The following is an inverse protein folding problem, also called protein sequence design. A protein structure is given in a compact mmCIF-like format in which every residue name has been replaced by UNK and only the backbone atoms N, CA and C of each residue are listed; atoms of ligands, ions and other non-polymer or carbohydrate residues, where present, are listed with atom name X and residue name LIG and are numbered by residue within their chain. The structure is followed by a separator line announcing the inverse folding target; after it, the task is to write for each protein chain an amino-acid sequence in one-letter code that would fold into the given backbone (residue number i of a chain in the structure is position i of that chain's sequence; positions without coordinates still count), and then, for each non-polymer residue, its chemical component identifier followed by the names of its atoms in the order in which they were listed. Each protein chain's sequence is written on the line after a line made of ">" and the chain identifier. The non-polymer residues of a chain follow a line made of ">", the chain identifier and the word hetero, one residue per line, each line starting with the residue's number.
data_IF_136198875495
#
_entry.id   IF_136198875495
#
_cell.length_a   1.000
_cell.length_b   1.000
_cell.length_c   1.000
_cell.angle_alpha   90.00
_cell.angle_beta   90.00
_cell.angle_gamma   90.00
#
_symmetry.space_group_name_H-M   'P 1'
#
loop_
_entity.id
_entity.type
_entity.pdbx_description
1 polymer ?
#
# COMPACT_ATOMS: atom_id res chain seq x y z
N UNK A 1 12.37 -11.65 -40.02
CA UNK A 1 11.63 -10.06 -40.60
C UNK A 1 10.70 -10.09 -39.62
N UNK A 2 10.54 -10.02 -38.45
CA UNK A 2 8.98 -9.45 -37.73
C UNK A 2 9.37 -9.39 -36.11
N UNK A 3 10.58 -9.01 -36.11
CA UNK A 3 11.22 -8.75 -34.61
C UNK A 3 11.10 -7.01 -34.53
N UNK A 4 11.36 -5.93 -35.73
CA UNK A 4 11.60 -5.17 -35.86
C UNK A 4 9.71 -4.60 -35.64
N UNK A 5 8.98 -4.80 -35.82
CA UNK A 5 7.73 -4.11 -35.86
C UNK A 5 7.38 -4.19 -34.43
N UNK A 6 7.57 -4.98 -33.63
CA UNK A 6 6.99 -4.94 -32.53
C UNK A 6 7.48 -4.53 -31.26
N UNK A 7 8.99 -3.78 -31.29
CA UNK A 7 9.70 -2.89 -30.75
C UNK A 7 9.22 -1.28 -31.01
N UNK A 8 8.83 -0.97 -32.62
CA UNK A 8 8.32 0.05 -32.46
C UNK A 8 7.44 0.73 -32.09
N UNK A 9 6.19 -0.57 -31.98
CA UNK A 9 4.53 -0.15 -31.68
C UNK A 9 4.85 0.05 -30.02
N UNK A 10 5.77 -0.02 -29.29
CA UNK A 10 6.19 -0.43 -27.96
C UNK A 10 6.36 0.97 -27.40
N UNK A 11 7.85 1.34 -28.42
CA UNK A 11 8.61 2.90 -28.03
C UNK A 11 7.19 3.42 -28.88
N UNK A 12 6.27 3.76 -29.45
CA UNK A 12 5.32 4.66 -29.67
C UNK A 12 4.49 4.96 -28.51
N UNK A 13 3.98 3.59 -28.06
CA UNK A 13 2.74 3.70 -26.94
C UNK A 13 3.83 4.52 -25.71
N UNK A 14 4.84 4.03 -25.42
CA UNK A 14 5.70 5.12 -24.21
C UNK A 14 5.73 6.34 -24.95
N UNK A 15 6.21 7.16 -25.40
CA UNK A 15 6.26 8.37 -26.11
C UNK A 15 4.67 8.78 -25.79
N UNK A 16 3.84 8.01 -26.83
CA UNK A 16 2.32 8.77 -26.35
C UNK A 16 1.79 9.04 -24.72
N UNK A 17 2.34 8.17 -24.41
CA UNK A 17 1.71 8.14 -22.72
C UNK A 17 2.73 9.42 -21.95
N UNK A 18 3.98 9.50 -22.18
CA UNK A 18 4.45 10.69 -21.48
C UNK A 18 4.48 11.74 -22.31
N UNK A 19 4.09 12.21 -23.29
CA UNK A 19 3.74 13.52 -23.73
C UNK A 19 2.29 13.71 -22.85
N UNK A 20 1.62 12.87 -22.84
CA UNK A 20 -0.22 12.85 -22.25
C UNK A 20 0.18 13.17 -20.78
N UNK A 21 1.36 12.43 -20.02
CA UNK A 21 1.68 12.50 -18.52
C UNK A 21 1.86 14.58 -18.57
N UNK A 22 3.22 14.85 -19.53
CA UNK A 22 3.73 16.35 -19.23
C UNK A 22 2.51 17.23 -19.37
N UNK A 23 1.32 16.91 -20.39
CA UNK A 23 0.34 18.03 -20.42
C UNK A 23 -0.69 17.90 -19.33
N UNK A 24 -1.05 16.65 -18.71
CA UNK A 24 -1.43 17.08 -17.55
C UNK A 24 -0.71 17.50 -16.40
N UNK A 25 0.68 17.20 -16.20
CA UNK A 25 1.48 17.90 -15.08
C UNK A 25 1.15 19.27 -15.30
N UNK A 26 1.38 19.67 -16.36
CA UNK A 26 1.56 21.25 -17.05
C UNK A 26 -0.16 22.10 -16.69
N UNK A 27 -1.27 21.71 -17.17
CA UNK A 27 -2.24 22.16 -17.01
C UNK A 27 -2.59 22.06 -15.35
N UNK A 28 -2.67 21.00 -14.40
CA UNK A 28 -2.92 21.65 -13.28
C UNK A 28 -2.00 21.97 -12.83
N UNK A 29 -0.70 22.10 -13.15
CA UNK A 29 0.13 22.90 -12.19
C UNK A 29 -0.14 24.45 -12.39
N UNK A 30 -0.85 25.12 -13.73
CA UNK A 30 -1.67 26.55 -14.12
C UNK A 30 -2.69 26.51 -13.47
N UNK A 31 -3.75 25.69 -13.26
CA UNK A 31 -4.78 25.27 -12.58
C UNK A 31 -4.81 25.64 -11.11
N UNK A 32 -3.91 25.00 -10.49
CA UNK A 32 -3.49 25.18 -9.27
C UNK A 32 -2.69 26.67 -8.74
N UNK A 33 -2.34 27.09 -9.67
CA UNK A 33 -1.24 28.07 -9.24
C UNK A 33 -2.45 29.56 -9.50
N UNK A 34 -3.05 28.80 -10.07
CA UNK A 34 -4.54 30.08 -10.51
C UNK A 34 -5.37 29.95 -9.36
N UNK A 35 -6.13 29.20 -8.86
CA UNK A 35 -7.03 28.34 -7.82
C UNK A 35 -6.74 28.89 -6.48
N UNK A 36 -5.27 28.96 -6.05
CA UNK A 36 -4.27 29.28 -4.60
C UNK A 36 -3.88 30.03 -4.85
N UNK A 37 -3.46 31.03 -5.92
CA UNK A 37 -2.82 32.01 -5.72
C UNK A 37 -1.10 31.66 -5.32
N UNK A 38 -0.78 31.07 -5.27
CA UNK A 38 0.62 30.72 -4.81
C UNK A 38 1.37 29.46 -5.97
N UNK A 39 2.41 30.05 -6.31
CA UNK A 39 3.37 29.17 -6.87
C UNK A 39 3.34 27.73 -6.88
N UNK A 40 3.71 26.91 -7.57
CA UNK A 40 3.58 25.71 -7.88
C UNK A 40 5.08 25.35 -8.06
N UNK A 41 5.99 24.45 -7.17
CA UNK A 41 7.44 25.00 -7.39
C UNK A 41 7.41 23.83 -8.40
N UNK A 42 7.07 22.32 -7.87
CA UNK A 42 7.03 21.07 -8.44
C UNK A 42 5.90 20.36 -8.26
N UNK A 43 5.43 19.37 -9.95
CA UNK A 43 4.62 18.82 -9.86
C UNK A 43 4.93 17.12 -10.04
N UNK A 44 4.15 16.21 -9.73
CA UNK A 44 4.74 14.94 -9.40
C UNK A 44 3.72 14.01 -10.39
N UNK A 45 3.85 12.86 -11.04
CA UNK A 45 2.74 11.85 -11.22
C UNK A 45 3.79 10.61 -10.17
N UNK A 46 2.46 10.80 -9.37
CA UNK A 46 3.00 8.83 -8.50
C UNK A 46 2.55 8.18 -8.76
N UNK A 47 1.68 7.67 -9.57
CA UNK A 47 0.63 6.60 -10.52
C UNK A 47 -0.02 7.41 -11.30
N UNK A 48 0.14 6.15 -12.40
CA UNK A 48 -1.00 6.76 -13.41
C UNK A 48 -1.82 5.01 -13.72
N UNK A 49 -2.90 5.16 -14.17
CA UNK A 49 -3.44 3.66 -15.10
C UNK A 49 -5.36 4.50 -15.75
N UNK A 50 -5.02 3.39 -16.45
CA UNK A 50 -6.26 3.35 -17.24
C UNK A 50 -7.65 2.71 -16.30
N UNK A 51 -8.51 3.45 -16.24
CA UNK A 51 -9.86 3.00 -15.27
C UNK A 51 -10.64 2.07 -16.05
N UNK A 52 -10.71 1.23 -15.71
CA UNK A 52 -11.38 -0.26 -16.26
C UNK A 52 -13.00 0.04 -16.42
N UNK A 53 -13.03 -0.18 -17.25
CA UNK A 53 -14.80 0.20 -18.10
C UNK A 53 -15.28 1.72 -18.33
N UNK A 54 -14.40 2.52 -18.52
CA UNK A 54 -14.37 3.89 -18.50
C UNK A 54 -14.46 4.16 -20.20
N UNK A 55 -14.02 3.28 -20.62
CA UNK A 55 -13.85 3.74 -22.50
C UNK A 55 -12.74 4.72 -22.37
N UNK A 56 -11.66 4.16 -21.84
CA UNK A 56 -10.37 5.33 -21.99
C UNK A 56 -9.63 6.04 -21.09
N UNK A 57 -10.77 6.18 -20.02
CA UNK A 57 -10.18 6.85 -19.07
C UNK A 57 -9.24 6.64 -17.93
N UNK A 58 -8.00 7.66 -18.03
CA UNK A 58 -6.86 7.52 -16.91
C UNK A 58 -7.12 8.36 -15.61
N UNK A 59 -6.46 7.71 -14.65
CA UNK A 59 -6.80 8.58 -13.12
C UNK A 59 -5.23 8.69 -13.11
N UNK A 60 -4.93 10.17 -12.62
CA UNK A 60 -3.64 10.91 -12.17
C UNK A 60 -3.21 10.67 -10.73
N UNK A 61 -2.87 10.83 -10.24
CA UNK A 61 -2.28 10.62 -8.63
C UNK A 61 -1.16 11.63 -8.80
N UNK A 62 -0.94 12.92 -8.31
CA UNK A 62 -0.16 13.55 -8.40
C UNK A 62 -0.11 13.92 -7.10
N UNK A 63 1.45 14.42 -6.74
CA UNK A 63 2.24 15.38 -5.87
C UNK A 63 2.31 16.50 -6.37
N UNK A 64 1.92 17.55 -5.56
CA UNK A 64 2.27 19.03 -5.62
C UNK A 64 2.58 19.71 -4.65
N UNK A 65 4.43 20.35 -4.77
CA UNK A 65 5.18 21.15 -3.77
C UNK A 65 4.68 22.30 -3.97
N UNK A 66 3.92 23.12 -2.88
CA UNK A 66 3.08 24.67 -3.16
C UNK A 66 3.55 25.26 -2.18
N UNK A 67 4.03 26.52 -2.44
CA UNK A 67 4.64 27.57 -1.16
C UNK A 67 3.61 28.37 -1.06
N UNK A 68 2.56 28.06 -0.05
CA UNK A 68 1.22 29.00 0.25
C UNK A 68 1.93 29.97 0.99
N UNK A 69 1.51 31.63 0.35
CA UNK A 69 1.37 32.86 0.82
C UNK A 69 0.62 32.83 2.28
N UNK A 70 1.34 33.49 3.65
CA UNK A 70 0.31 33.47 4.86
C UNK A 70 0.49 34.67 5.18
N UNK A 71 -0.23 35.91 4.64
CA UNK A 71 0.27 37.21 4.87
C UNK A 71 1.74 37.05 4.49
N UNK A 72 2.58 37.79 5.21
CA UNK A 72 4.31 38.32 5.20
C UNK A 72 5.03 36.84 4.69
N UNK A 73 4.46 36.09 5.46
CA UNK A 73 5.02 34.46 5.36
C UNK A 73 4.76 33.71 4.29
N UNK A 74 6.14 32.87 3.86
CA UNK A 74 5.55 31.24 2.71
C UNK A 74 5.81 30.08 3.45
N UNK A 75 4.69 29.74 3.44
CA UNK A 75 5.14 27.81 4.27
C UNK A 75 4.81 27.10 2.45
N UNK A 76 6.33 26.27 2.53
CA UNK A 76 6.34 24.82 1.43
C UNK A 76 5.02 24.33 2.43
N UNK A 77 3.90 23.42 1.45
CA UNK A 77 3.44 22.57 1.56
C UNK A 77 3.45 21.45 0.68
N UNK A 78 3.04 20.30 0.59
CA UNK A 78 2.91 19.08 -0.04
C UNK A 78 1.61 18.66 -0.06
N UNK A 79 0.87 18.73 -1.37
CA UNK A 79 -0.70 18.54 -1.38
C UNK A 79 -0.79 17.23 -2.28
N UNK A 80 -1.84 16.55 -2.41
CA UNK A 80 -2.00 15.52 -3.12
C UNK A 80 -3.58 15.74 -4.38
N UNK A 81 -3.37 15.88 -5.14
CA UNK A 81 -4.25 15.58 -6.12
C UNK A 81 -4.70 14.54 -7.18
N UNK A 82 -5.83 14.22 -7.29
CA UNK A 82 -6.50 13.16 -8.03
C UNK A 82 -6.91 13.74 -9.25
N UNK A 83 -6.50 13.60 -10.56
CA UNK A 83 -7.18 14.28 -11.76
C UNK A 83 -7.46 13.26 -12.72
N UNK A 84 -8.14 13.19 -13.85
CA UNK A 84 -8.54 11.89 -14.64
C UNK A 84 -8.35 13.06 -16.42
N UNK A 85 -7.90 12.23 -17.34
CA UNK A 85 -7.86 12.64 -18.62
C UNK A 85 -8.32 11.69 -19.40
N UNK A 86 -8.64 11.88 -20.54
CA UNK A 86 -9.09 11.46 -21.70
C UNK A 86 -9.18 12.14 -23.06
N UNK A 87 -8.36 12.00 -23.62
CA UNK A 87 -8.61 12.38 -25.08
C UNK A 87 -8.12 13.95 -24.89
N UNK A 88 -7.12 14.02 -24.25
CA UNK A 88 -6.95 15.65 -23.84
C UNK A 88 -8.27 16.72 -22.88
N UNK A 89 -8.88 16.02 -22.59
CA UNK A 89 -9.86 16.47 -21.60
C UNK A 89 -9.65 16.22 -20.25
N UNK A 90 -9.53 16.99 -19.54
CA UNK A 90 -8.48 16.70 -17.82
C UNK A 90 -9.86 17.38 -16.64
N UNK A 91 -10.63 16.35 -16.34
CA UNK A 91 -11.37 16.18 -15.37
C UNK A 91 -11.11 16.26 -13.40
N UNK A 92 -11.37 17.04 -13.00
CA UNK A 92 -11.32 16.36 -11.88
C UNK A 92 -11.78 16.37 -10.25
N UNK A 93 -12.98 15.93 -11.44
CA UNK A 93 -13.72 15.02 -10.82
C UNK A 93 -14.80 14.11 -11.90
N UNK A 94 -14.84 12.42 -11.44
CA UNK A 94 -15.20 11.39 -12.04
C UNK A 94 -16.15 10.74 -11.82
N UNK A 95 -17.59 10.76 -11.91
CA UNK A 95 -18.15 9.40 -11.21
C UNK A 95 -18.52 8.21 -11.88
N UNK A 96 -18.72 6.98 -11.10
CA UNK A 96 -18.78 5.60 -11.43
C UNK A 96 -20.33 6.17 -12.05
N UNK A 97 -20.86 4.79 -12.77
CA UNK A 97 -22.35 4.30 -13.08
C UNK A 97 -23.30 4.91 -11.49
N UNK A 98 -22.73 4.45 -10.57
CA UNK A 98 -23.81 4.92 -9.65
C UNK A 98 -23.52 5.95 -8.87
N UNK A 99 -22.87 6.99 -9.18
CA UNK A 99 -23.11 8.44 -8.53
C UNK A 99 -21.33 8.44 -7.71
N UNK A 100 -20.59 7.28 -7.44
CA UNK A 100 -19.49 7.15 -6.72
C UNK A 100 -18.36 8.09 -7.32
N UNK A 101 -17.98 8.88 -6.68
CA UNK A 101 -16.39 9.54 -7.03
C UNK A 101 -15.12 9.08 -7.28
N UNK A 102 -14.81 8.80 -8.14
CA UNK A 102 -13.34 7.35 -8.74
C UNK A 102 -12.15 7.85 -7.78
N UNK A 103 -11.88 9.37 -7.41
CA UNK A 103 -11.42 10.26 -6.61
C UNK A 103 -11.09 9.57 -5.24
N UNK A 104 -12.08 8.82 -4.47
CA UNK A 104 -12.66 8.22 -3.24
C UNK A 104 -12.54 6.44 -3.17
N UNK A 105 -12.58 5.94 -4.58
CA UNK A 105 -12.39 4.72 -4.82
C UNK A 105 -11.19 4.22 -5.26
N UNK A 106 -10.31 5.05 -5.86
CA UNK A 106 -9.21 4.50 -6.62
C UNK A 106 -8.24 5.24 -5.68
N UNK A 107 -6.96 4.64 -6.26
CA UNK A 107 -5.59 4.82 -5.32
C UNK A 107 -4.51 4.36 -5.78
N UNK A 108 -3.47 5.12 -5.78
CA UNK A 108 -2.31 4.60 -7.10
C UNK A 108 -1.81 3.30 -6.39
N UNK A 109 -1.16 2.92 -7.75
CA UNK A 109 -0.58 1.50 -7.38
C UNK A 109 0.62 1.58 -6.46
N UNK A 110 0.78 0.44 -5.85
CA UNK A 110 1.41 -0.15 -5.05
C UNK A 110 2.92 0.22 -5.56
N UNK A 111 4.40 0.84 -5.57
CA UNK A 111 5.52 0.66 -6.32
C UNK A 111 5.90 -0.57 -5.69
N UNK A 112 7.35 -0.90 -6.64
CA UNK A 112 8.17 -2.44 -6.52
C UNK A 112 8.28 -1.87 -5.67
N UNK A 113 9.53 -1.17 -4.62
CA UNK A 113 10.03 -0.45 -3.97
C UNK A 113 9.02 -0.66 -2.80
N UNK A 114 8.34 -0.97 -2.51
CA UNK A 114 7.53 -1.23 -1.19
C UNK A 114 7.34 -2.28 -1.57
N UNK A 115 7.94 -2.75 -1.75
CA UNK A 115 7.86 -4.87 -1.38
C UNK A 115 9.70 -5.31 -1.12
N UNK A 116 9.74 -4.26 0.07
CA UNK A 116 11.44 -4.98 -0.10
C UNK A 116 11.32 -5.99 1.40
N UNK A 117 12.64 -6.91 1.66
CA UNK A 117 12.64 -7.51 2.87
C UNK A 117 12.33 -6.80 4.12
N UNK A 118 12.88 -5.54 4.45
CA UNK A 118 12.35 -4.87 5.86
C UNK A 118 10.95 -5.19 6.07
N UNK A 119 10.25 -4.76 5.50
CA UNK A 119 8.84 -4.92 5.55
C UNK A 119 8.23 -6.10 5.03
N UNK A 120 8.72 -7.43 4.79
CA UNK A 120 7.95 -8.81 4.80
C UNK A 120 7.99 -9.51 6.05
N UNK A 121 6.80 -8.93 6.50
CA UNK A 121 6.44 -9.50 8.13
C UNK A 121 5.94 -11.36 8.07
N UNK A 122 5.60 -11.81 7.12
CA UNK A 122 5.17 -13.27 7.02
C UNK A 122 5.10 -13.93 5.59
N UNK A 123 5.00 -14.65 5.23
CA UNK A 123 5.28 -15.15 3.87
C UNK A 123 6.17 -15.68 3.47
N UNK A 124 6.58 -15.59 1.78
CA UNK A 124 7.71 -15.96 1.10
C UNK A 124 7.92 -14.72 0.25
N UNK A 125 9.20 -14.18 -0.03
CA UNK A 125 9.20 -12.99 -0.88
C UNK A 125 8.58 -13.53 -2.26
N UNK A 126 8.75 -14.62 -2.75
CA UNK A 126 8.33 -14.79 -4.07
C UNK A 126 7.14 -15.48 -4.25
N UNK A 127 6.25 -15.10 -3.01
CA UNK A 127 4.69 -15.61 -3.66
C UNK A 127 4.41 -15.50 -4.31
N UNK A 128 2.99 -15.88 -4.85
CA UNK A 128 2.51 -15.66 -5.84
C UNK A 128 1.86 -14.26 -5.81
N UNK A 129 1.31 -13.94 -4.54
CA UNK A 129 0.54 -12.83 -4.23
C UNK A 129 1.42 -11.76 -3.65
N UNK A 130 1.48 -10.62 -3.54
CA UNK A 130 2.05 -9.35 -2.45
C UNK A 130 0.84 -8.62 -2.15
N UNK A 131 1.01 -9.19 -0.70
CA UNK A 131 -0.08 -8.32 -0.07
C UNK A 131 1.00 -7.07 0.85
N UNK A 132 0.53 -5.87 0.58
CA UNK A 132 0.68 -4.53 1.25
C UNK A 132 -0.30 -3.99 2.53
N UNK A 133 0.04 -4.04 3.32
CA UNK A 133 -0.93 -4.01 4.62
C UNK A 133 -0.05 -2.37 5.37
N UNK A 134 -1.29 -1.59 5.49
CA UNK A 134 -0.98 -0.65 6.87
C UNK A 134 -1.88 -0.69 7.39
N UNK A 135 -1.34 0.03 9.07
CA UNK A 135 -2.47 -0.66 10.02
C UNK A 135 -1.58 0.37 11.32
N UNK A 136 -2.55 0.40 12.42
CA UNK A 136 -2.71 0.54 13.30
C UNK A 136 -3.00 -0.48 14.66
N UNK A 137 -2.07 -0.39 15.63
CA UNK A 137 -2.32 -1.66 16.74
C UNK A 137 -3.66 -1.33 17.79
N UNK A 138 -4.43 -0.24 17.57
CA UNK A 138 -5.13 0.32 18.36
C UNK A 138 -6.91 0.27 17.74
N UNK A 139 -6.71 0.33 16.55
CA UNK A 139 -7.31 0.27 15.11
C UNK A 139 -8.17 -0.55 15.27
N UNK A 140 -9.89 -0.31 15.37
CA UNK A 140 -10.34 -1.73 16.08
C UNK A 140 -11.25 -2.47 14.67
N UNK A 141 -10.99 -2.08 13.70
CA UNK A 141 -10.83 -2.81 12.24
C UNK A 141 -9.88 -3.34 12.12
N UNK A 142 -8.31 -2.77 12.34
CA UNK A 142 -7.15 -3.69 12.17
C UNK A 142 -7.22 -4.73 13.59
N UNK A 143 -7.60 -4.40 14.61
CA UNK A 143 -7.86 -5.63 15.79
C UNK A 143 -8.47 -7.13 15.01
N UNK A 144 -9.64 -6.59 14.20
CA UNK A 144 -10.71 -7.27 13.68
C UNK A 144 -9.07 -8.50 12.84
N UNK A 145 -9.07 -7.14 11.56
CA UNK A 145 -8.60 -8.26 10.09
C UNK A 145 -7.32 -8.72 9.71
N UNK A 146 -6.51 -7.94 10.89
CA UNK A 146 -4.67 -8.15 10.43
C UNK A 146 -4.56 -9.41 11.45
N UNK A 147 -4.88 -9.80 12.54
CA UNK A 147 -4.29 -11.22 13.19
C UNK A 147 -5.27 -12.50 12.04
N UNK A 148 -6.24 -12.42 11.70
CA UNK A 148 -6.54 -13.34 10.98
C UNK A 148 -5.92 -13.71 9.33
N UNK A 149 -5.23 -11.78 8.87
CA UNK A 149 -4.93 -11.76 7.26
C UNK A 149 -3.18 -12.46 8.02
N UNK A 150 -2.57 -11.92 8.57
CA UNK A 150 -1.07 -12.93 9.20
C UNK A 150 -1.52 -14.27 9.19
N UNK A 151 -2.27 -14.68 9.87
CA UNK A 151 -2.54 -16.65 9.95
C UNK A 151 -2.37 -16.85 8.71
N UNK A 152 -3.52 -16.33 7.37
CA UNK A 152 -3.82 -16.67 6.46
C UNK A 152 -2.14 -16.84 5.66
N UNK A 153 -1.60 -16.08 5.80
CA UNK A 153 -0.20 -15.56 5.13
C UNK A 153 0.59 -16.79 5.69
N UNK A 154 0.89 -16.88 7.37
CA UNK A 154 2.09 -18.41 7.81
C UNK A 154 1.46 -19.99 7.14
N UNK A 155 -0.03 -19.35 7.17
CA UNK A 155 -0.52 -21.05 6.63
C UNK A 155 -0.43 -21.20 5.06
N UNK A 156 -0.24 -20.23 4.36
CA UNK A 156 -0.38 -20.36 2.92
C UNK A 156 0.95 -19.12 2.48
N UNK A 157 2.29 -19.79 2.91
CA UNK A 157 3.64 -19.10 2.53
C UNK A 157 3.83 -18.97 1.08
N UNK A 158 3.23 -19.97 0.42
CA UNK A 158 4.06 -20.00 -0.95
C UNK A 158 3.05 -18.96 -1.85
N UNK A 159 2.00 -18.86 -1.17
CA UNK A 159 0.75 -18.15 -1.86
C UNK A 159 0.76 -16.63 -1.86
N UNK A 160 1.26 -16.04 -0.87
CA UNK A 160 1.20 -14.73 0.15
C UNK A 160 2.71 -14.62 0.26
N UNK A 161 2.97 -13.26 -0.11
CA UNK A 161 3.97 -12.67 1.12
C UNK A 161 3.30 -11.37 1.32
N UNK A 162 3.34 -10.73 2.99
CA UNK A 162 2.94 -9.89 3.57
C UNK A 162 3.92 -9.13 4.09
N UNK A 163 3.91 -7.72 3.84
CA UNK A 163 4.57 -6.62 3.83
C UNK A 163 3.60 -5.60 5.04
N UNK A 164 4.25 -5.35 5.84
CA UNK A 164 3.42 -4.46 6.92
C UNK A 164 4.05 -2.95 6.99
N UNK A 165 3.50 -2.30 6.81
CA UNK A 165 3.67 -1.04 7.08
C UNK A 165 2.84 -0.47 8.40
N UNK A 166 3.68 0.42 9.44
CA UNK A 166 2.87 1.28 10.29
C UNK A 166 2.33 2.44 10.14
N UNK A 167 1.20 2.82 10.78
CA UNK A 167 0.15 4.14 10.39
C UNK A 167 0.05 4.40 12.04
N UNK A 168 0.48 4.66 13.23
CA UNK A 168 0.25 5.13 14.22
C UNK A 168 -0.86 6.74 14.41
N UNK A 169 -1.92 6.48 14.67
CA UNK A 169 -3.22 7.27 14.55
C UNK A 169 -2.79 7.83 15.73
N UNK A 170 -1.77 8.44 15.76
CA UNK A 170 -1.52 9.08 17.86
C UNK A 170 -2.78 10.35 18.07
N UNK A 171 -3.28 11.04 17.15
CA UNK A 171 -4.01 12.11 17.60
C UNK A 171 -5.34 11.17 18.25
N UNK A 172 -5.76 10.08 17.73
CA UNK A 172 -6.85 9.20 18.43
C UNK A 172 -6.61 7.87 19.29
N UNK A 173 -5.09 7.77 19.00
CA UNK A 173 -4.59 6.24 19.62
C UNK A 173 -3.41 6.57 20.00
N UNK A 174 -2.81 7.34 21.09
CA UNK A 174 -2.30 8.04 21.84
C UNK A 174 -1.04 6.62 21.90
N UNK A 175 -1.29 5.59 22.16
CA UNK A 175 -0.66 4.35 23.19
C UNK A 175 0.19 4.16 21.77
N UNK A 176 -0.72 4.01 20.24
CA UNK A 176 0.16 3.80 18.95
C UNK A 176 1.50 3.82 19.05
N UNK A 177 1.73 5.20 19.62
CA UNK A 177 3.19 5.58 19.47
C UNK A 177 4.66 4.79 19.87
N UNK A 178 4.21 4.33 20.99
CA UNK A 178 5.01 3.04 21.50
C UNK A 178 4.83 2.00 21.23
N UNK A 179 3.56 1.22 20.84
CA UNK A 179 3.40 -0.19 20.08
C UNK A 179 3.90 -0.16 18.80
N UNK A 180 3.89 0.56 18.21
CA UNK A 180 4.37 0.86 16.56
C UNK A 180 5.62 0.72 16.57
N UNK A 181 6.50 1.30 17.65
CA UNK A 181 8.02 1.20 17.93
C UNK A 181 8.59 -0.13 18.48
N UNK A 182 7.33 -0.64 18.89
CA UNK A 182 8.11 -2.08 19.72
C UNK A 182 7.58 -3.36 18.41
N UNK A 183 6.36 -3.03 17.65
CA UNK A 183 6.01 -3.86 16.89
C UNK A 183 7.61 -3.83 15.55
N UNK A 184 8.15 -2.76 15.28
CA UNK A 184 9.16 -3.00 14.42
C UNK A 184 10.06 -3.87 15.16
N UNK A 185 10.56 -3.74 16.08
CA UNK A 185 11.80 -4.38 17.04
C UNK A 185 10.68 -6.24 17.11
N UNK A 186 9.61 -6.21 17.41
CA UNK A 186 9.52 -7.68 17.04
C UNK A 186 9.24 -8.21 15.55
N UNK A 187 9.39 -7.45 14.67
CA UNK A 187 9.22 -7.63 13.25
C UNK A 187 11.05 -7.96 12.47
N UNK A 188 11.81 -7.40 12.99
CA UNK A 188 13.50 -7.21 13.24
C UNK A 188 13.78 -8.60 13.94
N UNK A 189 13.16 -8.73 14.73
CA UNK A 189 13.29 -10.04 15.64
C UNK A 189 12.82 -11.37 14.30
N UNK A 190 12.11 -11.23 14.23
CA UNK A 190 11.13 -12.24 13.42
C UNK A 190 9.99 -12.65 14.22
N UNK A 191 9.72 -12.44 15.59
CA UNK A 191 8.71 -12.43 15.82
C UNK A 191 7.15 -12.08 15.78
N UNK A 192 6.96 -12.78 14.63
CA UNK A 192 5.68 -12.50 13.92
C UNK A 192 4.21 -12.93 15.24
N UNK A 193 4.41 -13.89 15.87
CA UNK A 193 3.68 -14.36 16.49
C UNK A 193 3.16 -13.34 18.27
N UNK A 194 4.33 -12.80 18.22
CA UNK A 194 3.76 -11.93 19.08
C UNK A 194 3.93 -10.14 18.58
N UNK A 195 4.51 -10.14 17.45
CA UNK A 195 3.87 -9.04 16.57
C UNK A 195 2.05 -9.16 16.54
N UNK A 196 1.66 -10.32 16.18
CA UNK A 196 0.08 -10.84 15.83
C UNK A 196 -0.52 -10.07 17.26
N UNK A 197 -0.24 -10.38 18.66
CA UNK A 197 -0.63 -10.16 19.67
C UNK A 197 -0.44 -9.03 19.81
N UNK A 198 0.00 -8.32 19.49
CA UNK A 198 -0.13 -7.06 19.76
C UNK A 198 -1.17 -5.85 19.47
N UNK A 199 -1.77 -6.35 18.33
CA UNK A 199 -3.70 -5.59 18.04
C UNK A 199 -4.52 -6.09 18.79
N UNK A 200 -4.56 -6.84 20.20
CA UNK A 200 -4.83 -7.20 21.17
C UNK A 200 -4.05 -7.08 22.62
N UNK A 201 -3.44 -5.94 22.92
CA UNK A 201 -3.10 -5.46 23.86
C UNK A 201 -3.99 -4.82 24.71
N UNK A 202 -4.12 -4.87 26.28
CA UNK A 202 -4.74 -5.02 27.51
C UNK A 202 -4.28 -3.83 27.60
N UNK A 203 -4.48 -2.10 27.14
CA UNK A 203 -4.09 -1.17 28.19
C UNK A 203 -4.68 -0.11 26.85
N UNK A 204 -5.28 1.29 27.77
CA UNK A 204 -5.79 2.19 27.04
C UNK A 204 -5.35 2.43 25.44
N UNK A 205 -6.34 2.64 24.36
CA UNK A 205 -5.60 3.44 23.52
C UNK A 205 -5.22 4.73 23.91
N UNK A 206 -5.99 5.20 24.97
CA UNK A 206 -5.63 6.83 25.18
C UNK A 206 -4.43 6.71 26.15
N UNK A 207 -3.77 5.73 26.41
CA UNK A 207 -2.34 5.85 27.52
C UNK A 207 -1.24 6.74 26.87
N UNK A 208 -0.76 7.33 27.29
CA UNK A 208 0.54 7.83 27.36
C UNK A 208 1.87 7.83 27.86
N UNK A 209 1.52 6.90 29.24
CA UNK A 209 2.92 7.16 29.69
C UNK A 209 3.70 5.65 28.98
N UNK A 210 4.23 5.76 28.66
CA UNK A 210 5.59 4.60 27.64
C UNK A 210 5.71 3.55 28.52
N UNK A 211 5.92 3.92 30.24
CA UNK A 211 6.30 2.92 31.24
C UNK A 211 4.84 1.91 31.20
N UNK A 212 3.76 2.31 31.30
CA UNK A 212 2.52 1.96 31.45
C UNK A 212 2.35 0.96 30.63
N UNK A 213 2.40 1.40 29.17
CA UNK A 213 2.62 0.49 27.62
C UNK A 213 3.48 -0.69 27.79
N UNK A 214 4.49 -0.71 27.87
CA UNK A 214 5.75 -1.62 28.29
C UNK A 214 5.53 -2.36 29.05
N UNK A 215 4.81 -1.84 30.17
CA UNK A 215 4.57 -3.05 31.40
C UNK A 215 3.50 -3.74 30.90
N UNK A 216 2.48 -3.56 30.07
CA UNK A 216 1.73 -4.21 29.87
C UNK A 216 1.54 -5.05 28.40
N UNK A 217 3.13 -4.86 27.61
CA UNK A 217 3.95 -5.69 26.87
C UNK A 217 4.63 -6.80 26.93
N UNK A 218 5.25 -6.22 28.31
CA UNK A 218 5.94 -7.47 28.77
C UNK A 218 5.10 -8.73 29.32
N UNK A 219 3.89 -8.25 30.14
CA UNK A 219 3.05 -8.82 30.40
C UNK A 219 2.30 -10.03 29.69
N UNK A 220 1.83 -9.25 28.63
CA UNK A 220 1.30 -9.90 26.97
C UNK A 220 2.29 -11.19 26.24
N UNK A 221 3.48 -10.28 26.46
CA UNK A 221 4.40 -11.33 25.55
C UNK A 221 5.90 -12.07 26.09
N UNK A 222 6.01 -11.98 27.65
CA UNK A 222 7.34 -11.94 28.22
C UNK A 222 8.34 -11.61 27.93
N UNK A 223 8.77 -10.39 26.82
CA UNK A 223 9.78 -9.77 26.29
C UNK A 223 9.75 -8.74 27.10
N UNK A 224 11.15 -7.83 28.03
CA UNK A 224 11.02 -6.11 28.28
C UNK A 224 11.22 -5.78 26.79
N UNK A 225 10.93 -4.58 27.25
CA UNK A 225 11.49 -2.99 26.43
C UNK A 225 12.05 -2.31 26.92
N UNK A 226 13.16 -1.54 26.69
CA UNK A 226 14.29 -0.57 27.31
C UNK A 226 13.36 0.72 26.80
N UNK A 227 13.28 2.13 27.07
CA UNK A 227 13.27 3.14 26.31
C UNK A 227 14.22 3.86 25.16
N UNK A 228 15.70 2.47 25.82
CA UNK A 228 16.97 2.97 25.11
C UNK A 228 16.78 2.35 24.07
N UNK A 229 15.55 1.07 23.48
CA UNK A 229 15.78 0.22 22.53
C UNK A 229 14.68 1.23 21.71
N UNK A 230 13.69 1.78 21.96
CA UNK A 230 12.70 2.18 21.61
C UNK A 230 13.07 3.48 20.92
N UNK A 231 14.25 4.23 21.51
CA UNK A 231 15.15 5.07 20.53
C UNK A 231 16.18 5.07 19.55
N UNK A 232 16.34 3.85 19.26
CA UNK A 232 17.30 3.17 18.42
C UNK A 232 16.64 4.32 16.72
N UNK A 233 17.60 5.03 16.58
CA UNK A 233 17.78 5.50 15.09
C UNK A 233 16.80 4.78 13.84
N UNK A 234 17.30 3.50 14.06
CA UNK A 234 16.47 2.59 12.80
C UNK A 234 15.03 2.61 12.90
N UNK A 235 14.33 2.37 14.30
CA UNK A 235 13.23 2.99 14.20
C UNK A 235 12.37 3.97 13.38
N UNK A 236 13.06 5.05 14.22
CA UNK A 236 13.04 6.22 13.85
C UNK A 236 12.52 6.05 11.83
N UNK A 237 13.86 5.70 11.22
CA UNK A 237 13.89 5.60 9.67
C UNK A 237 12.82 4.87 9.28
N UNK A 238 12.41 3.68 9.85
CA UNK A 238 11.74 2.58 9.54
C UNK A 238 10.03 3.90 9.57
N UNK A 239 9.97 4.15 10.66
CA UNK A 239 8.09 4.87 10.91
C UNK A 239 8.63 5.82 9.93
N UNK A 240 9.63 6.69 9.42
CA UNK A 240 9.97 7.71 8.63
C UNK A 240 9.60 7.19 7.09
N UNK A 241 10.18 5.90 6.83
CA UNK A 241 9.75 5.24 5.36
C UNK A 241 8.34 4.74 5.13
N UNK A 242 8.05 4.45 6.30
CA UNK A 242 6.30 3.93 6.90
C UNK A 242 5.29 5.48 6.66
N UNK A 243 5.49 6.32 7.01
CA UNK A 243 4.61 7.54 6.92
C UNK A 243 5.30 8.50 5.67
N UNK A 244 6.03 7.74 4.93
CA UNK A 244 6.28 8.36 3.09
C UNK A 244 5.29 7.89 2.41
N UNK A 245 5.69 6.72 2.40
CA UNK A 245 4.74 5.35 1.58
C UNK A 245 3.37 5.24 1.87
N UNK A 246 2.35 5.92 2.96
CA UNK A 246 1.51 5.94 3.17
C UNK A 246 1.14 7.54 1.81
N UNK A 247 2.04 8.17 2.62
CA UNK A 247 1.66 9.33 1.46
C UNK A 247 1.59 9.17 0.07
N UNK A 248 2.32 8.57 -0.29
CA UNK A 248 2.67 7.69 -1.85
C UNK A 248 1.67 7.14 -2.11
N UNK A 249 1.07 6.21 -1.46
CA UNK A 249 0.12 5.75 -1.56
C UNK A 249 -1.62 6.36 -1.50
N UNK A 250 -1.53 7.84 -0.74
CA UNK A 250 -2.67 8.58 -0.47
C UNK A 250 -3.82 7.61 0.63
N UNK A 251 -2.88 6.82 1.40
CA UNK A 251 -3.90 6.50 2.65
C UNK A 251 -4.54 7.41 3.38
N UNK A 252 -5.31 7.50 4.00
CA UNK A 252 -6.06 7.92 5.10
C UNK A 252 -6.62 7.42 6.44
N UNK A 253 -6.98 6.20 5.94
CA UNK A 253 -6.47 5.42 7.13
C UNK A 253 -6.69 3.62 7.29
N UNK A 254 -6.57 3.21 8.18
CA UNK A 254 -6.27 1.36 8.41
C UNK A 254 -8.00 0.72 8.84
N UNK A 255 -7.76 -0.52 8.78
CA UNK A 255 -6.61 -0.41 8.12
C UNK A 255 -6.64 -0.64 6.31
N UNK A 256 -5.48 -0.75 5.40
CA UNK A 256 -5.90 -0.45 4.22
C UNK A 256 -4.95 -1.59 3.38
N UNK A 257 -5.80 -2.32 2.54
CA UNK A 257 -4.78 -3.09 2.12
C UNK A 257 -4.55 -3.19 0.55
N UNK A 258 -3.51 -3.83 -0.04
CA UNK A 258 -3.33 -3.80 -1.49
C UNK A 258 -3.11 -5.19 -1.63
N UNK A 259 -3.12 -5.51 -2.67
CA UNK A 259 -3.16 -7.14 -3.15
C UNK A 259 -2.62 -6.75 -5.12
N UNK A 260 -1.51 -7.31 -4.91
CA UNK A 260 -0.53 -7.45 -6.28
C UNK A 260 -0.68 -5.64 -6.71
N UNK A 261 -0.18 -4.92 -5.65
CA UNK A 261 -0.26 -3.31 -6.26
C UNK A 261 -1.74 -2.84 -6.24
N UNK A 262 -2.66 -3.29 -6.06
CA UNK A 262 -4.03 -2.77 -6.13
C UNK A 262 -4.71 -2.93 -5.07
N UNK A 263 -5.36 -1.87 -4.79
CA UNK A 263 -6.27 -1.47 -3.58
C UNK A 263 -7.57 -2.42 -3.49
N UNK A 264 -7.48 -2.93 -2.85
CA UNK A 264 -8.33 -4.02 -1.89
C UNK A 264 -9.21 -3.42 -0.45
N UNK A 265 -10.35 -2.65 -1.66
CA UNK A 265 -11.68 -2.01 -0.67
C UNK A 265 -12.19 -2.95 0.37
N UNK A 266 -12.64 -4.06 0.41
CA UNK A 266 -13.19 -4.94 0.93
C UNK A 266 -11.83 -5.65 1.88
N UNK A 267 -11.17 -5.48 1.83
CA UNK A 267 -9.84 -5.94 3.16
C UNK A 267 -9.87 -7.51 3.11
N UNK A 268 -10.16 -8.30 2.45
CA UNK A 268 -10.70 -9.24 2.82
C UNK A 268 -10.51 -10.50 1.15
N UNK A 269 -10.03 -9.74 0.16
CA UNK A 269 -9.98 -10.19 -1.10
C UNK A 269 -9.26 -11.60 -1.47
N UNK A 270 -8.71 -11.68 -0.16
CA UNK A 270 -6.86 -12.91 -0.06
C UNK A 270 -7.30 -13.94 0.25
N UNK A 271 -9.16 -14.25 0.89
CA UNK A 271 -9.78 -15.53 0.72
C UNK A 271 -10.30 -15.90 -0.39
N UNK A 272 -10.29 -15.16 -1.45
CA UNK A 272 -10.64 -15.99 -2.45
C UNK A 272 -9.13 -16.04 -3.21
N UNK A 273 -8.49 -16.30 -3.27
CA UNK A 273 -7.40 -16.39 -3.63
C UNK A 273 -6.77 -17.72 -3.14
N UNK A 274 -7.27 -17.81 -2.38
CA UNK A 274 -7.16 -19.10 -0.98
C UNK A 274 -8.02 -19.89 -1.46
N UNK A 275 -9.12 -19.99 -2.18
CA UNK A 275 -10.17 -20.43 -2.19
C UNK A 275 -9.88 -21.10 -3.99
N UNK A 276 -9.56 -20.14 -4.57
CA UNK A 276 -8.80 -20.32 -6.06
C UNK A 276 -7.55 -21.71 -5.92
N UNK A 277 -6.85 -21.52 -5.14
CA UNK A 277 -5.95 -21.77 -5.10
C UNK A 277 -6.22 -23.69 -4.35
N UNK A 278 -6.91 -23.93 -3.50
CA UNK A 278 -7.52 -25.02 -3.12
C UNK A 278 -8.17 -25.88 -3.93
N UNK A 279 -9.16 -25.32 -5.04
CA UNK A 279 -9.55 -25.60 -6.22
C UNK A 279 -8.79 -26.34 -7.07
N UNK A 280 -7.45 -25.64 -7.73
CA UNK A 280 -6.93 -25.94 -8.18
C UNK A 280 -5.64 -26.93 -7.88
N UNK A 281 -5.62 -27.25 -6.25
CA UNK A 281 -5.21 -28.50 -5.61
C UNK A 281 -6.03 -29.56 -6.40
N UNK A 282 -7.49 -29.45 -6.33
CA UNK A 282 -8.38 -30.60 -5.99
C UNK A 282 -8.69 -31.25 -7.66
N UNK A 283 -8.10 -30.46 -8.99
CA UNK A 283 -8.05 -30.84 -10.20
C UNK A 283 -7.25 -31.98 -10.34
N UNK A 284 -7.30 -32.93 -10.40
CA UNK A 284 -6.29 -34.48 -10.99
C UNK A 284 -5.22 -33.84 -11.95
N UNK A 285 -4.07 -33.55 -11.85
CA UNK A 285 -3.54 -33.36 -13.61
C UNK A 285 -3.36 -34.54 -14.26
N UNK A 286 -4.35 -34.68 -14.85
CA UNK A 286 -4.18 -35.09 -16.25
C UNK A 286 -2.93 -35.69 -16.80
N UNK A 287 -2.91 -37.30 -16.03
CA UNK A 287 -1.90 -37.79 -16.61
C UNK A 287 -1.34 -38.14 -18.21
N UNK A 288 -0.79 -37.47 -18.66
CA UNK A 288 -0.13 -37.51 -20.33
C UNK A 288 0.15 -39.15 -20.32
N UNK A 289 -0.71 -40.07 -20.79
CA UNK A 289 -1.16 -41.57 -20.75
C UNK A 289 0.47 -41.59 -21.56
N UNK A 290 1.71 -42.27 -20.97
CA UNK A 290 2.92 -43.33 -21.25
C UNK A 290 1.57 -44.05 -22.38
N UNK A 291 1.39 -43.64 -23.75
CA UNK A 291 1.39 -44.23 -25.07
C UNK A 291 3.26 -44.72 -25.25
N UNK A 292 4.02 -45.12 -25.15
CA UNK A 292 5.04 -45.59 -26.07
C UNK A 292 4.84 -46.80 -25.87
N UNK A 293 4.92 -47.18 -26.91
CA UNK A 293 5.47 -48.64 -27.84
C UNK A 293 4.32 -50.25 -27.83
N UNK A 294 3.94 -50.46 -28.98
CA UNK A 294 3.39 -51.67 -29.30
C UNK A 294 3.24 -51.29 -31.32
N UNK A 295 4.04 -50.99 -32.14
CA UNK A 295 4.01 -51.62 -33.34
C UNK A 295 5.35 -51.97 -34.05
N UNK A 296 5.88 -53.39 -33.37
CA UNK A 296 6.67 -54.05 -34.19
C UNK A 296 6.26 -54.95 -35.28
N UNK A 297 6.25 -54.53 -36.68
CA UNK A 297 6.17 -55.45 -37.75
C UNK A 297 6.29 -54.98 -39.08
#
# INVERSE_FOLDING_TARGET
>A
MRITAIVLTLLATVQIFAVSQKNVEYYVKKYMEKRTHSPVQQIRTVSTYEIGGTNGWHVYFLELDINLKMGQSTRKKRVTQVVFEKDKQIAFSLKDKKGQEYSKILKPMVPQSAYDKRHLLAGNADAQHKILLISDPFCPFCQEIVPPLITAVQEHPNLFALYSYQLPLVNIHPASKVVTKVMVLLHDEGRVEDYKKMYHLLVSEKERKERVILKAIEKKIGRKFTHKELMNPKIKEALAFDKAMKKRLFVTGTPTIFIDGVWDPTRMAYKRYIKEASKATLVPKKEEGFFSSFFTF
#
